data_IF_934488987132
#
_entry.id   IF_934488987132
#
_cell.length_a   1.000
_cell.length_b   1.000
_cell.length_c   1.000
_cell.angle_alpha   90.00
_cell.angle_beta   90.00
_cell.angle_gamma   90.00
#
_symmetry.space_group_name_H-M   'P 1'
#
loop_
_entity.id
_entity.type
_entity.pdbx_description
1 polymer ?
#
# COMPACT_ATOMS: atom_id res chain seq x y z
N UNK A 1 -16.50 -4.89 12.03
CA UNK A 1 -16.19 -4.34 10.53
C UNK A 1 -15.07 -3.31 11.29
N UNK A 2 -13.31 -3.67 11.73
CA UNK A 2 -12.37 -3.36 12.34
C UNK A 2 -12.26 -1.45 11.97
N UNK A 3 -11.91 -0.48 12.71
CA UNK A 3 -11.51 0.55 12.67
C UNK A 3 -10.23 0.63 11.47
N UNK A 4 -10.62 1.17 10.28
CA UNK A 4 -9.13 2.13 9.64
C UNK A 4 -9.29 3.19 10.61
N UNK A 5 -7.83 2.34 11.13
CA UNK A 5 -7.28 3.82 12.31
C UNK A 5 -7.36 5.42 12.12
N UNK A 6 -8.64 5.69 12.60
CA UNK A 6 -8.71 7.09 13.23
C UNK A 6 -8.06 8.29 12.56
N UNK A 7 -6.91 8.02 12.91
CA UNK A 7 -5.20 8.87 12.24
C UNK A 7 -4.78 8.61 11.22
N UNK A 8 -5.71 7.69 10.25
CA UNK A 8 -5.11 7.70 8.96
C UNK A 8 -6.25 8.66 7.98
N UNK A 9 -7.43 8.86 9.01
CA UNK A 9 -8.44 9.68 8.14
C UNK A 9 -8.01 10.80 8.45
N UNK A 10 -7.49 11.21 9.53
CA UNK A 10 -7.19 12.93 9.78
C UNK A 10 -6.32 13.19 9.21
N UNK A 11 -5.09 12.69 9.22
CA UNK A 11 -3.82 12.84 8.18
C UNK A 11 -3.65 13.24 6.65
N UNK A 12 -4.97 12.17 6.57
CA UNK A 12 -5.81 12.21 4.91
C UNK A 12 -6.12 14.67 5.29
N UNK A 13 -6.91 14.03 5.97
CA UNK A 13 -8.15 15.40 6.03
C UNK A 13 -7.18 16.57 6.80
N UNK A 14 -5.95 16.54 7.47
CA UNK A 14 -5.08 17.36 7.76
C UNK A 14 -4.17 17.87 6.50
N UNK A 15 -3.78 17.28 5.70
CA UNK A 15 -3.18 17.42 4.34
C UNK A 15 -3.59 17.81 3.47
N UNK A 16 -5.44 17.53 3.11
CA UNK A 16 -5.93 18.20 2.40
C UNK A 16 -5.82 19.96 3.43
N UNK A 17 -6.60 19.50 4.36
CA UNK A 17 -6.93 21.57 5.45
C UNK A 17 -5.45 22.18 5.19
N UNK A 18 -4.45 21.56 5.14
CA UNK A 18 -2.78 22.33 4.59
C UNK A 18 -2.85 23.10 3.81
N UNK A 19 -3.81 22.38 2.39
CA UNK A 19 -3.90 23.20 1.05
C UNK A 19 -4.92 24.11 0.67
N UNK A 20 -5.68 24.68 1.54
CA UNK A 20 -6.86 25.59 1.62
C UNK A 20 -6.28 26.66 2.83
N UNK A 21 -5.47 26.75 3.52
CA UNK A 21 -4.86 28.04 4.51
C UNK A 21 -3.59 28.46 4.22
N UNK A 22 -3.60 29.31 3.08
CA UNK A 22 -2.37 30.31 2.46
C UNK A 22 -3.27 31.36 1.67
N UNK A 23 -4.21 32.12 2.95
CA UNK A 23 -4.74 33.29 2.42
C UNK A 23 -4.88 34.27 3.34
N UNK A 24 -4.54 35.70 3.62
CA UNK A 24 -4.22 36.83 4.76
C UNK A 24 -3.52 36.48 5.85
N UNK A 25 -1.87 36.93 5.57
CA UNK A 25 -1.08 37.86 5.71
C UNK A 25 -0.31 38.43 5.39
N UNK A 26 -0.86 39.93 5.24
CA UNK A 26 0.00 41.02 4.90
C UNK A 26 0.98 41.27 5.51
N UNK A 27 2.43 40.82 4.79
CA UNK A 27 3.53 42.20 5.01
C UNK A 27 4.53 41.24 4.23
N UNK A 28 4.91 42.64 3.37
CA UNK A 28 6.10 42.96 1.94
C UNK A 28 7.54 42.24 2.68
N UNK A 29 7.91 41.38 1.94
CA UNK A 29 9.20 41.51 1.53
C UNK A 29 10.18 40.47 0.56
N UNK A 30 10.20 40.28 -0.57
CA UNK A 30 11.29 40.02 -1.70
C UNK A 30 11.12 38.47 -1.64
N UNK A 31 11.30 38.38 -3.47
CA UNK A 31 11.07 37.12 -4.32
C UNK A 31 12.11 36.04 -3.64
N UNK A 32 11.45 34.85 -4.11
CA UNK A 32 12.25 33.49 -4.42
C UNK A 32 11.39 33.11 -5.64
N UNK A 33 12.51 32.95 -6.52
CA UNK A 33 11.99 32.43 -8.17
C UNK A 33 10.81 31.07 -7.64
N UNK A 34 9.82 32.09 -8.49
CA UNK A 34 8.81 31.29 -9.04
C UNK A 34 8.32 29.63 -9.29
N UNK A 35 8.68 28.70 -9.20
CA UNK A 35 8.47 27.16 -8.93
C UNK A 35 7.10 27.43 -9.14
N UNK A 36 6.29 27.33 -10.13
CA UNK A 36 5.06 27.42 -10.44
C UNK A 36 4.65 25.87 -9.72
N UNK A 37 4.48 25.84 -8.68
CA UNK A 37 3.18 24.70 -7.52
C UNK A 37 2.00 24.42 -8.05
N UNK A 38 1.85 24.07 -9.54
CA UNK A 38 0.28 24.44 -9.89
C UNK A 38 -0.87 23.61 -8.74
N UNK A 39 -1.70 24.73 -8.73
CA UNK A 39 -2.75 24.42 -7.76
C UNK A 39 -3.61 23.35 -8.55
N UNK A 40 -3.84 22.24 -7.71
CA UNK A 40 -4.57 20.58 -9.02
C UNK A 40 -5.84 21.72 -8.78
N UNK A 41 -6.32 21.04 -10.45
CA UNK A 41 -7.45 21.19 -10.72
C UNK A 41 -8.90 20.52 -9.72
N UNK A 42 -9.96 21.20 -10.16
CA UNK A 42 -11.07 20.65 -9.39
C UNK A 42 -11.09 19.28 -9.93
N UNK A 43 -10.79 18.68 -11.01
CA UNK A 43 -10.70 17.65 -12.13
C UNK A 43 -9.93 16.36 -11.44
N UNK A 44 -8.62 17.32 -11.08
CA UNK A 44 -7.81 16.31 -10.48
C UNK A 44 -8.42 15.75 -8.87
N UNK A 45 -8.57 16.33 -8.07
CA UNK A 45 -8.75 16.51 -7.10
C UNK A 45 -10.16 15.11 -7.36
N UNK A 46 -11.00 15.43 -8.02
CA UNK A 46 -12.06 14.61 -8.02
C UNK A 46 -11.18 12.69 -8.46
N UNK A 47 -10.34 12.91 -9.77
CA UNK A 47 -9.73 11.51 -10.14
C UNK A 47 -9.01 10.84 -9.24
N UNK A 48 -8.13 11.75 -7.94
CA UNK A 48 -7.75 10.85 -6.87
C UNK A 48 -8.37 10.13 -5.87
N UNK A 49 -9.87 10.92 -5.53
CA UNK A 49 -10.45 10.54 -4.83
C UNK A 49 -11.18 8.99 -5.50
N UNK A 50 -11.71 9.04 -6.81
CA UNK A 50 -12.06 7.80 -7.05
C UNK A 50 -11.22 6.64 -7.31
N UNK A 51 -9.78 6.98 -7.57
CA UNK A 51 -8.86 6.05 -7.31
C UNK A 51 -8.92 5.32 -6.27
N UNK A 52 -8.89 6.28 -5.23
CA UNK A 52 -8.78 5.75 -3.88
C UNK A 52 -9.58 5.08 -3.74
N UNK A 53 -11.00 5.22 -3.51
CA UNK A 53 -12.21 4.67 -3.42
C UNK A 53 -12.54 3.80 -4.37
N UNK A 54 -11.84 3.10 -5.11
CA UNK A 54 -11.68 1.39 -6.16
C UNK A 54 -10.55 0.97 -5.47
N UNK A 55 -9.55 1.62 -5.04
CA UNK A 55 -8.45 0.77 -4.27
C UNK A 55 -9.18 0.39 -2.90
N UNK A 56 -10.27 0.68 -2.15
CA UNK A 56 -10.56 0.30 -0.99
C UNK A 56 -11.76 -0.74 -1.42
N UNK A 57 -12.29 -0.60 -2.52
CA UNK A 57 -13.32 -1.75 -2.87
C UNK A 57 -12.33 -2.96 -3.19
N UNK A 58 -10.74 -3.04 -4.28
CA UNK A 58 -10.31 -3.77 -4.09
C UNK A 58 -9.94 -4.07 -2.94
N UNK A 59 -9.51 -3.80 -2.04
CA UNK A 59 -8.88 -4.44 -0.55
C UNK A 59 -9.95 -5.11 0.19
N UNK A 60 -11.61 -4.94 -0.23
CA UNK A 60 -12.73 -5.41 0.81
C UNK A 60 -12.30 -6.84 -0.19
N UNK A 61 -12.73 -6.93 -1.73
CA UNK A 61 -12.70 -7.99 -2.28
C UNK A 61 -11.86 -9.17 -2.25
N UNK A 62 -10.15 -8.41 -1.96
CA UNK A 62 -9.20 -9.74 -2.08
C UNK A 62 -9.08 -10.12 -0.47
N UNK A 63 -9.86 -9.23 0.29
CA UNK A 63 -9.69 -9.86 1.55
C UNK A 63 -11.05 -10.91 1.89
N UNK A 64 -11.80 -10.92 0.98
CA UNK A 64 -13.04 -11.98 0.90
C UNK A 64 -12.53 -13.15 0.35
N UNK A 65 -11.27 -12.86 -0.95
CA UNK A 65 -10.47 -13.74 -1.51
C UNK A 65 -9.47 -15.02 -0.45
N UNK A 66 -8.81 -13.95 0.87
CA UNK A 66 -7.78 -14.85 1.32
C UNK A 66 -8.91 -15.50 2.68
N UNK A 67 -10.27 -14.76 2.73
CA UNK A 67 -10.68 -15.65 3.28
C UNK A 67 -11.23 -17.08 3.23
N UNK A 68 -11.77 -17.04 1.98
CA UNK A 68 -12.16 -17.99 1.35
C UNK A 68 -11.10 -19.51 0.65
N UNK A 69 -9.67 -18.30 0.64
CA UNK A 69 -8.40 -19.39 0.19
C UNK A 69 -7.92 -19.41 1.54
N UNK A 70 -8.00 -19.61 2.60
CA UNK A 70 -8.02 -20.25 3.78
C UNK A 70 -8.89 -20.57 4.65
N UNK A 71 -9.95 -20.59 4.62
CA UNK A 71 -10.99 -22.38 4.46
C UNK A 71 -10.65 -23.46 3.23
N UNK A 72 -9.93 -22.53 2.29
CA UNK A 72 -9.58 -24.38 1.43
C UNK A 72 -8.41 -24.45 1.46
N UNK A 73 -7.04 -23.79 1.62
CA UNK A 73 -6.15 -24.25 2.58
C UNK A 73 -6.57 -25.43 4.26
N UNK A 74 -7.15 -25.31 4.61
CA UNK A 74 -7.26 -26.10 6.13
C UNK A 74 -8.38 -27.14 5.53
N UNK A 75 -8.93 -27.09 4.74
CA UNK A 75 -9.44 -28.29 4.36
C UNK A 75 -8.64 -28.96 3.09
N UNK A 76 -7.68 -28.78 1.96
CA UNK A 76 -6.94 -29.53 1.16
C UNK A 76 -5.52 -28.99 1.54
N UNK A 77 -4.90 -29.01 2.47
CA UNK A 77 -3.53 -28.90 3.17
C UNK A 77 -3.07 -27.51 1.91
N UNK A 78 -1.60 -28.66 1.61
CA UNK A 78 -0.85 -27.87 0.73
C UNK A 78 -1.24 -27.28 -0.49
N UNK A 79 -2.38 -27.42 -1.40
CA UNK A 79 -2.83 -26.84 -2.41
C UNK A 79 -3.39 -25.86 -2.20
N UNK A 80 -4.06 -26.02 -0.82
CA UNK A 80 -5.41 -24.92 -0.79
C UNK A 80 -3.62 -23.13 -0.04
N UNK A 81 -2.85 -23.90 0.84
CA UNK A 81 -2.01 -22.65 0.97
C UNK A 81 -1.25 -22.20 -0.09
N UNK A 82 -0.80 -22.31 -1.39
CA UNK A 82 -0.85 -21.57 -2.06
C UNK A 82 -1.94 -20.75 -2.85
N UNK A 83 -2.79 -20.90 -2.53
CA UNK A 83 -4.30 -20.00 -2.91
C UNK A 83 -3.92 -18.45 -1.85
N UNK A 84 -3.72 -19.25 -0.59
CA UNK A 84 -3.50 -17.79 0.62
C UNK A 84 -2.72 -17.03 0.70
N UNK A 85 -1.02 -17.93 -0.31
CA UNK A 85 0.08 -17.19 -0.62
C UNK A 85 -0.28 -15.61 -1.45
N UNK A 86 -0.95 -16.28 -2.38
CA UNK A 86 -1.59 -15.23 -3.67
C UNK A 86 -2.42 -14.49 -3.11
N UNK A 87 -3.43 -14.57 -2.38
CA UNK A 87 -3.94 -13.77 -2.00
C UNK A 87 -3.35 -12.67 -1.12
N UNK A 88 -2.29 -12.85 -0.22
CA UNK A 88 -1.57 -12.08 0.50
C UNK A 88 -1.01 -11.42 -0.38
N UNK A 89 0.09 -11.93 -1.27
CA UNK A 89 0.93 -10.82 -2.27
C UNK A 89 0.31 -10.29 -2.81
N UNK A 90 -1.16 -10.34 -3.34
CA UNK A 90 -2.34 -9.78 -3.99
C UNK A 90 -2.40 -7.97 -3.02
N UNK A 91 -2.90 -8.58 -1.76
CA UNK A 91 -2.96 -7.73 -0.65
C UNK A 91 -1.89 -6.53 -0.39
N UNK A 92 -0.79 -6.90 -0.52
CA UNK A 92 0.57 -6.24 -0.03
C UNK A 92 0.36 -4.99 -1.58
N UNK A 93 0.27 -5.93 -2.89
CA UNK A 93 0.14 -4.71 -3.90
C UNK A 93 -0.74 -4.22 -3.75
N UNK A 94 -1.91 -4.18 -3.36
CA UNK A 94 -2.87 -3.36 -3.10
C UNK A 94 -2.57 -2.11 -2.32
N UNK A 95 -2.09 -2.58 -1.21
CA UNK A 95 -1.61 -1.27 0.26
C UNK A 95 -0.30 -1.02 -0.61
N UNK A 96 0.38 -1.31 -1.39
CA UNK A 96 1.70 -0.53 -2.10
C UNK A 96 1.08 0.55 -2.71
N UNK A 97 -0.12 0.05 -3.75
CA UNK A 97 -0.77 1.11 -4.57
C UNK A 97 -1.35 2.10 -4.05
N UNK A 98 -1.96 2.29 -2.51
CA UNK A 98 -2.40 3.30 -1.88
C UNK A 98 -1.78 4.20 -1.30
N UNK A 99 0.16 3.71 -0.91
CA UNK A 99 0.94 4.22 -0.31
C UNK A 99 0.88 4.05 0.93
N UNK A 100 0.02 2.91 1.44
CA UNK A 100 0.16 1.93 2.84
C UNK A 100 1.22 1.55 3.05
N UNK A 101 2.35 1.30 2.96
CA UNK A 101 3.61 0.65 2.71
C UNK A 101 4.42 -0.61 3.59
N UNK A 102 3.60 0.52 4.74
CA UNK A 102 3.50 -0.76 6.18
C UNK A 102 2.71 -2.07 6.12
N UNK A 103 1.64 -1.95 5.39
CA UNK A 103 0.64 -3.03 5.51
C UNK A 103 0.91 -3.72 3.99
N UNK A 104 2.09 -3.20 3.41
CA UNK A 104 2.35 -3.50 2.48
C UNK A 104 3.50 -5.02 2.73
N UNK A 105 4.09 -4.62 3.49
CA UNK A 105 5.40 -5.23 4.24
C UNK A 105 4.89 -6.31 4.63
N UNK A 106 3.71 -6.00 5.43
CA UNK A 106 3.36 -7.12 6.58
C UNK A 106 2.95 -8.19 5.69
N UNK A 107 1.88 -7.67 4.39
CA UNK A 107 1.14 -8.78 3.91
C UNK A 107 2.05 -9.53 2.72
N UNK A 108 3.27 -8.82 2.16
CA UNK A 108 4.41 -9.57 1.01
C UNK A 108 4.88 -10.37 2.39
N UNK A 109 5.13 -10.47 3.92
CA UNK A 109 6.22 -11.13 4.48
C UNK A 109 5.07 -12.16 5.05
N UNK A 110 3.82 -12.39 4.60
CA UNK A 110 2.99 -13.56 4.87
C UNK A 110 2.53 -14.18 3.78
N UNK A 111 3.26 -13.70 2.37
CA UNK A 111 3.15 -14.49 1.04
C UNK A 111 4.41 -15.04 1.37
N UNK A 112 5.06 -14.04 1.63
CA UNK A 112 6.88 -15.27 1.37
C UNK A 112 6.45 -16.36 2.49
N UNK A 113 6.47 -16.13 3.95
CA UNK A 113 6.17 -17.62 4.89
C UNK A 113 5.55 -18.59 4.43
N UNK A 114 4.54 -18.30 3.33
CA UNK A 114 3.56 -19.31 2.82
C UNK A 114 4.30 -20.19 1.77
N UNK A 115 5.16 -19.10 1.21
CA UNK A 115 5.56 -19.62 -0.09
C UNK A 115 7.12 -20.50 0.40
N UNK A 116 7.53 -20.02 1.30
CA UNK A 116 8.55 -21.20 2.20
C UNK A 116 8.34 -21.98 2.65
N UNK A 117 6.39 -22.22 3.30
CA UNK A 117 6.13 -23.05 4.02
C UNK A 117 6.14 -24.48 2.84
N UNK A 118 5.22 -24.10 1.71
CA UNK A 118 4.66 -24.88 0.79
C UNK A 118 5.74 -25.33 -0.52
N UNK A 119 7.23 -24.98 0.17
CA UNK A 119 8.47 -24.73 -1.00
C UNK A 119 7.80 -24.12 -2.22
N UNK A 120 7.61 -23.14 -2.49
CA UNK A 120 7.23 -22.38 -4.03
C UNK A 120 8.45 -21.16 -3.78
N UNK A 121 9.45 -22.03 -4.87
CA UNK A 121 10.49 -20.71 -5.31
C UNK A 121 10.16 -20.00 -6.16
N UNK A 122 9.11 -19.94 -6.70
CA UNK A 122 8.75 -18.85 -7.68
C UNK A 122 8.17 -17.83 -7.03
N UNK A 123 7.34 -18.40 -5.66
CA UNK A 123 6.47 -17.35 -4.98
C UNK A 123 7.29 -16.86 -4.07
N UNK A 124 8.23 -17.50 -3.57
CA UNK A 124 9.47 -16.64 -2.50
C UNK A 124 10.57 -15.57 -3.35
N UNK A 125 10.58 -15.49 -4.29
CA UNK A 125 11.50 -14.96 -5.35
C UNK A 125 10.09 -13.59 -5.46
N UNK A 126 9.22 -13.44 -5.63
CA UNK A 126 7.96 -12.40 -6.16
C UNK A 126 7.67 -12.03 -4.77
N UNK A 127 7.95 -12.50 -3.90
CA UNK A 127 7.19 -11.99 -2.25
C UNK A 127 9.01 -11.23 -1.77
N UNK A 128 9.96 -11.56 -2.03
CA UNK A 128 11.34 -10.62 -1.97
C UNK A 128 11.82 -9.60 -2.57
N UNK A 129 11.24 -9.49 -4.25
CA UNK A 129 11.15 -8.33 -5.06
C UNK A 129 9.86 -6.95 -4.47
N UNK A 130 8.88 -7.98 -4.00
CA UNK A 130 7.92 -7.09 -3.87
C UNK A 130 8.13 -6.05 -2.35
N UNK A 131 8.90 -7.01 -0.88
CA UNK A 131 9.48 -6.62 0.15
C UNK A 131 10.31 -5.93 -0.41
N UNK A 132 11.33 -5.41 -1.54
CA UNK A 132 12.14 -4.70 -1.47
C UNK A 132 11.68 -3.39 -2.25
N UNK A 133 10.62 -3.70 -3.29
CA UNK A 133 10.11 -2.42 -3.75
C UNK A 133 9.21 -1.73 -2.46
N UNK A 134 8.59 -2.37 -1.85
CA UNK A 134 8.08 -1.81 -0.52
C UNK A 134 8.94 -0.99 0.67
N UNK A 135 9.77 -1.35 0.80
CA UNK A 135 11.10 -0.36 1.43
C UNK A 135 12.09 0.43 1.15
N UNK A 136 12.28 0.10 -0.55
CA UNK A 136 12.22 1.49 -1.41
C UNK A 136 11.27 2.66 -1.10
N UNK A 137 9.93 2.35 -0.73
CA UNK A 137 8.48 3.49 -1.00
C UNK A 137 8.49 3.58 0.25
N UNK A 138 9.09 2.51 1.55
CA UNK A 138 9.26 3.50 2.62
C UNK A 138 10.25 4.04 2.90
N UNK A 139 11.39 4.31 2.11
CA UNK A 139 12.67 4.74 2.18
C UNK A 139 14.15 4.39 3.43
N UNK A 140 13.92 3.13 3.47
CA UNK A 140 14.93 2.28 4.04
C UNK A 140 15.51 1.06 3.03
N UNK A 141 16.15 2.03 2.35
CA UNK A 141 17.38 1.49 1.04
C UNK A 141 17.92 -0.06 1.65
N UNK A 142 18.70 0.64 2.76
CA UNK A 142 19.05 -1.03 3.54
C UNK A 142 18.56 -2.05 3.37
N UNK A 143 16.90 -2.70 3.90
CA UNK A 143 16.56 -3.78 4.03
C UNK A 143 16.23 -3.65 2.48
N UNK A 144 15.60 -2.53 1.92
CA UNK A 144 15.82 -2.97 0.40
C UNK A 144 16.57 -3.72 -0.42
N UNK A 145 18.09 -3.71 -0.22
CA UNK A 145 19.03 -3.97 -0.81
C UNK A 145 19.07 -5.40 -0.25
N UNK A 146 18.99 -5.76 1.08
CA UNK A 146 19.17 -7.21 1.52
C UNK A 146 17.91 -7.44 1.11
N UNK A 147 16.75 -7.58 0.87
CA UNK A 147 15.99 -8.15 0.14
C UNK A 147 15.68 -8.32 -1.18
N UNK A 148 16.59 -7.29 -2.22
CA UNK A 148 17.06 -7.37 -3.46
C UNK A 148 17.88 -8.32 -3.79
N UNK A 149 18.79 -8.79 -2.77
CA UNK A 149 19.69 -9.59 -3.10
C UNK A 149 19.40 -11.53 -2.91
N UNK A 150 18.34 -11.57 -2.42
CA UNK A 150 17.56 -12.70 -1.95
C UNK A 150 16.62 -13.30 -2.76
#
# INVERSE_FOLDING_TARGET
IKKIDKNHRILLSLRLQSVSEVGDNSMEEKDPISHDHGSASSGDVKKVRDLYNRGEEAIEYLNLYLKKAKEVGDKHGEGGKHGEGNAYGNLGNAYDSLGDFKKAIEYHNLHLKIAKEVGDKHGEGGAYGNLGNAYISLGDFKKAMEYHNL
#
